data_IF_611259585869
#
_entry.id   IF_611259585869
#
_cell.length_a   1.000
_cell.length_b   1.000
_cell.length_c   1.000
_cell.angle_alpha   90.00
_cell.angle_beta   90.00
_cell.angle_gamma   90.00
#
_symmetry.space_group_name_H-M   'P 1'
#
loop_
_entity.id
_entity.type
_entity.pdbx_description
1 polymer ?
#
# COMPACT_ATOMS: atom_id res chain seq x y z
N UNK A 1 -2.72 12.11 19.78
CA UNK A 1 -1.22 10.64 19.72
C UNK A 1 -0.18 10.96 19.88
N UNK A 2 0.97 11.29 20.89
CA UNK A 2 1.66 11.51 20.87
C UNK A 2 3.28 10.63 20.10
N UNK A 3 2.94 9.94 19.25
CA UNK A 3 3.88 9.29 18.24
C UNK A 3 3.86 9.78 17.31
N UNK A 4 5.57 10.12 17.05
CA UNK A 4 5.64 11.13 15.69
C UNK A 4 5.85 10.45 14.41
N UNK A 5 5.17 10.27 13.63
CA UNK A 5 4.85 9.92 12.45
C UNK A 5 6.23 9.28 11.88
N UNK A 6 6.31 7.88 11.71
CA UNK A 6 7.32 7.33 10.62
C UNK A 6 7.94 7.73 9.52
N UNK A 7 8.75 8.11 8.93
CA UNK A 7 9.27 8.55 7.66
C UNK A 7 8.82 8.19 6.77
N UNK A 8 8.43 7.01 6.56
CA UNK A 8 7.29 6.46 5.08
C UNK A 8 6.02 6.95 5.51
N UNK A 9 5.41 7.13 6.36
CA UNK A 9 4.01 7.15 6.48
C UNK A 9 4.27 8.54 5.98
N UNK A 10 4.80 9.62 6.51
CA UNK A 10 5.50 11.14 6.26
C UNK A 10 4.98 11.10 5.03
N UNK A 11 5.85 10.40 4.32
CA UNK A 11 5.87 10.48 2.77
C UNK A 11 4.48 10.07 2.11
N UNK A 12 3.82 8.97 2.83
CA UNK A 12 2.44 8.56 2.29
C UNK A 12 1.35 10.09 2.54
N UNK A 13 1.56 10.29 3.27
CA UNK A 13 0.36 11.68 3.65
C UNK A 13 1.27 12.50 2.88
N UNK A 14 2.00 12.60 2.75
CA UNK A 14 2.14 14.32 1.57
C UNK A 14 1.74 14.15 0.37
N UNK A 15 2.10 12.80 -0.34
CA UNK A 15 1.87 12.57 -1.23
C UNK A 15 0.09 12.31 -1.62
N UNK A 16 -0.96 12.07 -0.81
CA UNK A 16 -2.08 11.76 -0.64
C UNK A 16 -2.35 13.50 -0.65
N UNK A 17 -1.92 14.21 -0.19
CA UNK A 17 -2.02 15.88 -0.16
C UNK A 17 -1.96 16.27 -1.09
N UNK A 18 -0.65 16.01 -2.02
CA UNK A 18 -0.48 16.92 -3.28
C UNK A 18 -1.21 15.82 -4.16
N UNK A 19 -1.82 14.48 -4.72
CA UNK A 19 -2.61 13.69 -5.20
C UNK A 19 -4.20 14.29 -4.84
N UNK A 20 -4.60 14.11 -3.74
CA UNK A 20 -6.11 14.47 -3.57
C UNK A 20 -6.31 15.84 -3.14
N UNK A 21 -5.44 16.63 -2.85
CA UNK A 21 -5.52 18.19 -2.18
C UNK A 21 -6.63 18.54 -0.94
N UNK A 22 -6.13 17.04 0.20
CA UNK A 22 -6.72 17.14 1.38
C UNK A 22 -5.54 17.08 2.15
N UNK A 23 -6.01 17.77 3.71
CA UNK A 23 -4.69 18.10 4.62
C UNK A 23 -4.15 17.24 4.95
N UNK A 24 -2.94 17.30 5.54
CA UNK A 24 -2.13 16.48 6.12
C UNK A 24 -2.86 15.64 7.78
N UNK A 25 -2.73 14.54 7.68
CA UNK A 25 -3.84 13.67 9.08
C UNK A 25 -3.38 14.38 10.45
N UNK A 26 -3.96 14.69 11.54
CA UNK A 26 -3.10 14.79 12.46
C UNK A 26 -2.68 13.67 13.11
N UNK A 27 -3.35 12.72 12.82
CA UNK A 27 -3.42 10.93 13.59
C UNK A 27 -2.18 10.18 12.55
N UNK A 28 -1.75 9.43 12.68
CA UNK A 28 -0.80 8.17 12.06
C UNK A 28 -1.59 7.00 11.87
N UNK A 29 -2.92 6.61 12.82
CA UNK A 29 -3.77 5.28 12.32
C UNK A 29 -4.25 5.70 11.53
N UNK A 30 -3.73 4.48 10.64
CA UNK A 30 -4.84 3.70 9.19
C UNK A 30 -6.27 3.25 9.34
N UNK A 31 -6.45 2.58 10.89
CA UNK A 31 -7.74 1.92 10.83
C UNK A 31 -8.88 2.23 10.11
N UNK A 32 -8.43 4.00 9.81
CA UNK A 32 -9.91 4.28 9.27
C UNK A 32 -10.01 3.87 7.70
N UNK A 33 -8.81 3.52 7.06
CA UNK A 33 -9.20 2.76 5.71
C UNK A 33 -8.88 1.39 6.05
N UNK A 34 -8.76 0.49 6.62
CA UNK A 34 -9.10 -0.31 7.02
C UNK A 34 -10.78 -0.90 7.16
N UNK A 35 -11.08 0.31 7.91
CA UNK A 35 -12.46 0.26 8.04
C UNK A 35 -13.50 0.61 6.47
N UNK A 36 -12.97 0.76 5.90
CA UNK A 36 -13.73 0.80 4.46
C UNK A 36 -12.90 -0.16 3.01
N UNK A 37 -12.36 -0.82 3.37
CA UNK A 37 -12.27 -2.13 3.12
C UNK A 37 -10.50 -1.70 2.22
N UNK A 38 -9.38 -1.21 3.11
CA UNK A 38 -8.04 -1.42 2.90
C UNK A 38 -7.37 -2.20 3.34
N UNK A 39 -7.29 -3.44 2.59
CA UNK A 39 -6.20 -4.20 3.63
C UNK A 39 -4.50 -4.05 3.77
N UNK A 40 -4.15 -3.56 4.78
CA UNK A 40 -2.87 -2.97 4.95
C UNK A 40 -2.23 -4.22 5.24
N UNK A 41 -1.42 -5.24 4.32
CA UNK A 41 -0.91 -6.24 4.69
C UNK A 41 0.95 -6.08 4.60
N UNK A 42 1.61 -6.32 5.35
CA UNK A 42 2.96 -6.42 5.50
C UNK A 42 3.71 -7.42 4.64
N UNK A 43 4.49 -7.87 4.10
CA UNK A 43 5.61 -8.70 3.50
C UNK A 43 5.97 -10.27 4.79
N UNK A 44 6.22 -9.68 5.86
CA UNK A 44 6.45 -9.81 6.89
C UNK A 44 5.67 -9.23 8.29
N UNK A 45 5.28 -10.70 8.89
CA UNK A 45 4.31 -9.80 9.89
C UNK A 45 5.10 -9.78 11.14
N UNK A 46 6.24 -9.81 11.40
CA UNK A 46 7.14 -9.63 12.56
C UNK A 46 8.24 -9.45 12.39
N UNK A 47 9.04 -8.56 13.54
CA UNK A 47 10.32 -8.56 13.30
C UNK A 47 10.92 -8.15 14.56
N UNK A 48 12.39 -8.33 15.03
CA UNK A 48 12.65 -8.01 16.23
C UNK A 48 12.91 -6.66 16.41
N UNK A 49 12.89 -6.19 17.49
CA UNK A 49 13.25 -4.19 18.36
C UNK A 49 14.34 -4.32 16.99
N UNK A 50 15.09 -3.20 16.58
CA UNK A 50 15.59 -2.52 16.01
C UNK A 50 16.40 -3.45 14.43
N UNK A 51 16.05 -4.23 14.70
CA UNK A 51 16.73 -5.25 13.63
C UNK A 51 15.70 -5.38 12.12
N UNK A 52 15.80 -4.35 11.22
CA UNK A 52 15.08 -4.45 10.13
C UNK A 52 14.97 -5.64 9.40
N UNK A 53 14.10 -6.53 9.16
CA UNK A 53 14.20 -7.75 8.04
C UNK A 53 14.48 -8.83 8.84
N UNK A 54 14.87 -9.07 10.18
CA UNK A 54 14.95 -10.26 11.20
C UNK A 54 14.62 -11.25 10.95
N UNK A 55 12.99 -10.97 10.50
CA UNK A 55 11.86 -12.36 9.95
C UNK A 55 12.08 -12.38 8.40
N UNK A 56 12.67 -11.97 7.76
CA UNK A 56 12.87 -12.10 6.25
C UNK A 56 13.16 -13.82 6.02
N UNK A 57 12.62 -14.25 4.88
CA UNK A 57 13.11 -15.66 4.61
C UNK A 57 12.17 -16.71 5.99
N UNK A 58 11.89 -16.09 6.58
CA UNK A 58 11.62 -17.28 8.02
C UNK A 58 9.99 -17.95 7.82
N UNK A 59 9.43 -17.65 6.54
CA UNK A 59 8.22 -18.57 6.17
C UNK A 59 6.70 -17.45 6.01
N UNK A 60 7.01 -15.92 6.87
CA UNK A 60 5.66 -15.47 6.57
C UNK A 60 5.57 -14.98 5.42
N UNK A 61 6.47 -15.36 4.21
CA UNK A 61 6.18 -14.91 2.91
C UNK A 61 5.17 -15.49 2.22
N UNK A 62 5.41 -16.66 2.63
CA UNK A 62 4.53 -17.99 1.92
C UNK A 62 2.70 -18.00 2.10
N UNK A 63 2.76 -17.39 3.49
CA UNK A 63 1.40 -16.87 3.82
C UNK A 63 0.90 -15.81 3.18
N UNK A 64 1.69 -14.79 3.52
CA UNK A 64 1.11 -13.92 2.87
C UNK A 64 1.07 -13.33 1.03
N UNK A 65 1.95 -14.47 0.35
CA UNK A 65 1.86 -15.43 -0.91
C UNK A 65 0.31 -15.78 -1.40
N UNK A 66 0.05 -16.41 -0.20
CA UNK A 66 -1.09 -16.72 -0.68
C UNK A 66 -2.12 -16.29 -0.15
N UNK A 67 -2.49 -15.33 0.67
CA UNK A 67 -3.27 -14.61 0.78
C UNK A 67 -3.64 -13.32 -0.35
N UNK A 68 -2.46 -13.05 -0.87
CA UNK A 68 -2.67 -12.42 -2.50
C UNK A 68 -3.22 -13.09 -3.41
N UNK A 69 -2.81 -14.52 -3.63
CA UNK A 69 -3.30 -15.37 -4.38
C UNK A 69 -4.90 -15.63 -4.34
N UNK A 70 -5.48 -15.87 -2.98
CA UNK A 70 -7.00 -16.11 -2.49
C UNK A 70 -7.50 -15.00 -3.28
N UNK A 71 -7.69 -14.00 -2.69
CA UNK A 71 -8.23 -12.42 -3.13
C UNK A 71 -7.91 -12.36 -4.78
N UNK A 72 -6.46 -12.68 -5.17
CA UNK A 72 -6.94 -12.38 -6.32
C UNK A 72 -8.04 -13.47 -7.47
N UNK A 73 -8.02 -14.91 -7.01
CA UNK A 73 -8.68 -16.02 -7.45
C UNK A 73 -9.99 -15.70 -7.21
N UNK A 74 -10.49 -15.33 -5.66
CA UNK A 74 -11.55 -15.09 -5.18
C UNK A 74 -12.72 -13.73 -5.34
N UNK A 75 -11.62 -12.27 -5.55
CA UNK A 75 -12.23 -11.38 -5.56
C UNK A 75 -12.19 -11.14 -7.35
N UNK A 76 -13.23 -9.53 -7.75
CA UNK A 76 -12.65 -8.88 -8.50
C UNK A 76 -12.86 -7.25 -8.50
N UNK A 77 -11.55 -6.48 -9.24
CA UNK A 77 -12.33 -5.41 -9.45
C UNK A 77 -11.27 -4.82 -8.06
N UNK A 78 -10.36 -5.54 -7.53
CA UNK A 78 -9.22 -5.00 -6.27
C UNK A 78 -8.33 -4.33 -7.23
N UNK A 79 -8.22 -3.10 -6.21
CA UNK A 79 -7.21 -2.75 -6.38
C UNK A 79 -5.26 -2.94 -5.86
N UNK A 80 -4.56 -3.31 -6.05
CA UNK A 80 -3.24 -3.43 -5.57
C UNK A 80 -2.30 -2.13 -5.89
N UNK A 81 -1.86 -2.13 -4.45
CA UNK A 81 -1.00 -0.86 -4.44
C UNK A 81 -0.05 -1.26 -3.89
N UNK A 82 1.53 -1.72 -4.67
CA UNK A 82 2.67 -2.51 -4.91
C UNK A 82 3.78 -1.28 -5.28
N UNK A 83 4.13 -0.77 -3.39
CA UNK A 83 5.05 0.08 -3.06
C UNK A 83 6.56 -0.90 -2.51
N UNK A 84 7.75 -0.51 -3.94
CA UNK A 84 8.99 -0.71 -3.67
C UNK A 84 9.03 -1.93 -4.52
N UNK A 85 10.45 -2.29 -4.59
CA UNK A 85 10.88 -3.38 -5.16
C UNK A 85 10.01 -5.04 -4.62
N UNK A 86 10.29 -4.95 -3.32
CA UNK A 86 9.66 -6.16 -2.96
C UNK A 86 8.05 -6.53 -3.16
N UNK A 87 7.47 -5.50 -2.99
CA UNK A 87 5.92 -5.27 -3.20
C UNK A 87 5.77 -5.45 -4.55
N UNK A 88 6.20 -5.42 -5.55
CA UNK A 88 6.27 -5.45 -7.18
C UNK A 88 6.70 -6.53 -7.46
N UNK A 89 7.47 -7.31 -6.69
CA UNK A 89 7.83 -8.76 -7.03
C UNK A 89 6.58 -9.84 -6.81
N UNK A 90 5.68 -9.16 -6.01
CA UNK A 90 4.41 -10.18 -6.21
C UNK A 90 3.38 -9.50 -6.62
N UNK A 91 3.50 -8.88 -7.82
CA UNK A 91 2.60 -8.78 -9.07
C UNK A 91 1.98 -10.11 -10.05
N UNK A 92 3.35 -11.06 -10.04
CA UNK A 92 2.58 -12.57 -10.91
C UNK A 92 2.14 -13.14 -10.22
N UNK A 93 1.47 -12.75 -8.78
CA UNK A 93 0.43 -13.57 -8.11
C UNK A 93 -0.97 -12.65 -8.38
N UNK A 94 -1.15 -12.37 -9.21
CA UNK A 94 -2.17 -11.10 -9.45
C UNK A 94 -2.48 -11.40 -10.83
N UNK A 95 -3.84 -11.54 -10.98
CA UNK A 95 -4.44 -11.61 -12.50
C UNK A 95 -4.65 -10.83 -12.61
N UNK A 96 -3.89 -9.26 -13.52
CA UNK A 96 -3.79 -8.28 -14.29
C UNK A 96 -5.35 -8.08 -15.09
N UNK A 97 -5.86 -8.99 -15.65
CA UNK A 97 -7.70 -8.91 -16.11
C UNK A 97 -8.42 -8.77 -15.48
N UNK A 98 -8.41 -9.22 -14.29
CA UNK A 98 -9.40 -8.79 -13.01
C UNK A 98 -9.28 -7.55 -12.09
N UNK A 99 -8.21 -7.19 -11.89
CA UNK A 99 -7.82 -6.35 -11.00
C UNK A 99 -7.16 -4.91 -11.43
N UNK A 100 -7.08 -4.33 -10.98
CA UNK A 100 -5.91 -2.97 -11.00
C UNK A 100 -4.48 -3.12 -10.40
N UNK A 101 -3.63 -2.93 -10.87
CA UNK A 101 -2.32 -3.01 -10.17
C UNK A 101 -1.34 -1.49 -10.80
N UNK A 102 -1.12 -0.66 -9.57
CA UNK A 102 -0.15 0.34 -8.86
C UNK A 102 0.97 0.25 -8.80
N UNK A 103 1.95 0.75 -9.56
CA UNK A 103 3.21 0.04 -8.99
C UNK A 103 4.05 1.37 -8.97
N UNK A 104 4.96 1.62 -7.59
CA UNK A 104 5.73 2.70 -7.61
C UNK A 104 7.07 2.41 -6.53
N UNK A 105 7.99 3.54 -6.72
CA UNK A 105 9.48 3.60 -5.46
C UNK A 105 8.52 3.04 -3.90
N UNK A 106 9.18 2.67 -3.21
CA UNK A 106 8.90 2.56 -1.75
C UNK A 106 8.53 4.10 -1.60
N UNK A 107 8.30 3.91 -0.45
CA UNK A 107 7.56 5.98 0.57
C UNK A 107 8.88 5.94 1.47
N UNK A 108 9.92 5.00 1.86
CA UNK A 108 10.86 5.33 2.46
C UNK A 108 12.02 6.36 1.87
N UNK A 109 12.90 7.36 2.73
CA UNK A 109 13.10 8.56 2.16
C UNK A 109 14.62 7.90 1.17
N UNK A 110 14.91 6.76 1.45
CA UNK A 110 15.81 6.10 0.87
C UNK A 110 15.40 5.89 -1.25
N UNK A 111 14.62 5.59 -0.86
CA UNK A 111 13.91 5.66 -2.43
C UNK A 111 12.81 7.14 -2.89
N UNK A 112 12.29 7.35 -1.71
CA UNK A 112 11.66 9.14 -2.52
C UNK A 112 12.37 9.95 -2.84
N UNK A 113 13.55 10.29 -2.07
CA UNK A 113 14.36 11.15 -2.11
C UNK A 113 14.83 11.11 -3.49
N UNK A 114 15.20 9.65 -3.78
CA UNK A 114 15.46 9.75 -5.49
C UNK A 114 14.77 9.78 -6.69
N UNK A 115 13.23 10.47 -6.28
CA UNK A 115 12.26 10.82 -7.17
C UNK A 115 11.60 9.49 -7.62
N UNK A 116 11.66 8.54 -6.96
CA UNK A 116 10.77 7.03 -7.17
C UNK A 116 8.98 6.88 -6.37
N UNK A 117 9.04 7.69 -5.28
CA UNK A 117 7.83 8.06 -4.76
C UNK A 117 6.77 9.15 -5.21
N UNK A 118 7.47 10.31 -5.40
CA UNK A 118 6.04 11.23 -5.30
C UNK A 118 5.68 11.45 -6.62
N UNK A 119 4.82 11.64 -6.45
CA UNK A 119 3.84 12.12 -8.58
C UNK A 119 3.07 10.79 -8.67
N UNK A 120 3.03 9.86 -7.94
CA UNK A 120 2.90 8.41 -8.59
C UNK A 120 0.68 9.05 -8.57
N UNK A 121 0.29 9.18 -7.82
CA UNK A 121 -0.89 9.63 -7.96
C UNK A 121 -2.01 8.33 -7.37
N UNK A 122 -1.51 7.34 -6.95
CA UNK A 122 -1.90 6.46 -6.55
C UNK A 122 -3.63 6.50 -5.97
N UNK A 123 -3.81 7.12 -5.14
CA UNK A 123 -4.95 7.30 -4.25
C UNK A 123 -6.05 7.76 -5.42
N UNK A 124 -5.65 9.12 -6.22
CA UNK A 124 -6.61 9.31 -6.99
C UNK A 124 -6.96 8.20 -8.08
N UNK A 125 -6.30 7.28 -8.54
CA UNK A 125 -6.13 6.40 -9.53
C UNK A 125 -7.04 5.23 -8.87
N UNK A 126 -6.45 4.73 -7.74
CA UNK A 126 -7.90 3.85 -7.05
C UNK A 126 -9.27 4.23 -6.85
N UNK A 127 -9.63 5.63 -6.51
CA UNK A 127 -10.56 5.69 -6.31
C UNK A 127 -11.52 5.90 -7.65
N UNK A 128 -10.28 6.79 -8.86
CA UNK A 128 -10.97 6.71 -10.55
C UNK A 128 -11.50 5.17 -10.61
N UNK A 129 -10.67 4.13 -10.47
CA UNK A 129 -10.76 3.16 -10.81
C UNK A 129 -12.29 2.32 -10.20
N UNK A 130 -12.21 2.21 -8.61
CA UNK A 130 -13.19 1.91 -8.13
C UNK A 130 -14.47 2.52 -8.45
N UNK A 131 -14.70 3.89 -8.90
CA UNK A 131 -15.91 4.55 -9.01
C UNK A 131 -16.04 4.11 -10.74
N UNK A 132 -15.23 3.97 -11.66
CA UNK A 132 -15.34 3.38 -12.87
C UNK A 132 -15.91 1.59 -12.75
N UNK A 133 -15.83 1.25 -11.63
CA UNK A 133 -16.36 -0.18 -11.37
C UNK A 133 -17.54 0.22 -10.04
N UNK A 134 -17.97 1.17 -10.31
CA UNK A 134 -19.14 1.21 -9.26
C UNK A 134 -19.06 0.94 -8.30
N UNK A 135 -17.77 0.74 -7.54
CA UNK A 135 -18.04 0.81 -5.79
C UNK A 135 -17.27 2.04 -5.44
N UNK A 136 -17.64 2.52 -4.29
CA UNK A 136 -17.40 3.81 -3.40
C UNK A 136 -15.70 4.00 -3.38
N UNK A 137 -15.99 5.14 -3.56
CA UNK A 137 -14.01 5.48 -3.35
C UNK A 137 -13.63 5.68 -1.87
N UNK A 138 -12.58 5.53 -1.92
CA UNK A 138 -11.62 5.22 -0.54
C UNK A 138 -11.63 6.68 0.43
N UNK A 139 -12.18 7.65 1.18
CA UNK A 139 -11.64 8.54 1.78
C UNK A 139 -10.10 8.05 2.62
N UNK A 140 -9.44 8.55 1.94
CA UNK A 140 -7.77 8.44 2.21
C UNK A 140 -7.24 9.80 3.35
#
# INVERSE_FOLDING_TARGET
EGVKHPPSLVNIFKEIESDLQIPYPASGNLERWARQGVLLLNATLTVRAHEAGSHQKQGWERFTDDVIKEISARCSGVVFLLWGGYAKKKQKLIDSSKHLILSSGHPSPLSANRGYWFGNKHFSQCNEYLIKSGQKPIVW
#
